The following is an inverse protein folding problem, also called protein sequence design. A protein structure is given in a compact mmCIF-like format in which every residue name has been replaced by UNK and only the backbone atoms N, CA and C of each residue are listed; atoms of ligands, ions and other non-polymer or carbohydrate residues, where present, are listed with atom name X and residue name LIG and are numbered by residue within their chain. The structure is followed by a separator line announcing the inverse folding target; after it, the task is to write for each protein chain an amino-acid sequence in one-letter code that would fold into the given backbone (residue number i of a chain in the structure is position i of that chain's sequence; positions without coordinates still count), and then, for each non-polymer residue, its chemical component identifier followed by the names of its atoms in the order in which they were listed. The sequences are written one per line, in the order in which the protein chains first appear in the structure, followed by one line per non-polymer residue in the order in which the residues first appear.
data_IF_342518882252
#
_entry.id   IF_342518882252
#
_cell.length_a   1.000
_cell.length_b   1.000
_cell.length_c   1.000
_cell.angle_alpha   90.00
_cell.angle_beta   90.00
_cell.angle_gamma   90.00
#
_symmetry.space_group_name_H-M   'P 1'
#
loop_
_entity.id
_entity.type
_entity.pdbx_description
1 polymer ?
#
# COMPACT_ATOMS: atom_id res chain seq x y z
N UNK A 1 -11.38 13.42 43.83
CA UNK A 1 -11.05 14.05 42.72
C UNK A 1 -10.12 12.53 42.15
N UNK A 2 -9.37 11.70 42.94
CA UNK A 2 -8.65 10.12 42.39
C UNK A 2 -9.83 9.48 41.71
N UNK A 3 -11.02 9.45 42.38
CA UNK A 3 -11.77 8.59 41.80
C UNK A 3 -11.85 8.43 40.26
N UNK A 4 -12.11 10.32 40.02
CA UNK A 4 -12.38 11.22 38.78
C UNK A 4 -11.66 10.61 38.06
N UNK A 5 -10.41 10.91 38.29
CA UNK A 5 -8.57 10.97 37.80
C UNK A 5 -8.63 9.03 37.07
N UNK A 6 -9.27 8.45 37.93
CA UNK A 6 -8.78 6.84 37.24
C UNK A 6 -9.66 6.82 36.16
N UNK A 7 -10.97 7.16 36.43
CA UNK A 7 -12.34 6.79 35.51
C UNK A 7 -11.60 7.36 33.96
N UNK A 8 -11.48 8.72 34.29
CA UNK A 8 -10.87 9.02 33.24
C UNK A 8 -9.53 8.66 32.04
N UNK A 9 -8.65 8.24 33.36
CA UNK A 9 -7.52 6.89 32.26
C UNK A 9 -8.19 6.22 32.25
N UNK A 10 -8.87 5.30 32.71
CA UNK A 10 -9.34 4.20 31.90
C UNK A 10 -10.36 4.61 30.60
N UNK A 11 -11.23 5.17 30.61
CA UNK A 11 -11.40 5.38 29.51
C UNK A 11 -10.59 5.98 28.11
N UNK A 12 -9.75 6.78 28.57
CA UNK A 12 -8.13 6.71 27.68
C UNK A 12 -7.89 5.62 27.48
N UNK A 13 -7.66 4.99 27.85
CA UNK A 13 -6.46 4.10 27.75
C UNK A 13 -7.85 2.86 26.80
N UNK A 14 -9.20 2.68 27.35
CA UNK A 14 -10.15 1.86 26.82
C UNK A 14 -10.19 2.45 24.95
N UNK A 15 -10.06 3.88 24.61
CA UNK A 15 -10.67 4.15 23.48
C UNK A 15 -8.97 4.44 23.06
N UNK A 16 -7.98 4.27 23.30
CA UNK A 16 -6.65 3.87 22.33
C UNK A 16 -6.50 2.68 22.29
N UNK A 17 -6.74 1.27 22.97
CA UNK A 17 -7.01 0.34 22.84
C UNK A 17 -8.09 -0.60 21.72
N UNK A 18 -9.07 0.22 21.64
CA UNK A 18 -10.26 0.24 20.59
C UNK A 18 -9.33 0.85 19.41
N UNK A 19 -9.22 2.16 19.00
CA UNK A 19 -8.38 2.80 17.97
C UNK A 19 -7.44 1.37 17.37
N UNK A 20 -6.36 1.25 18.22
CA UNK A 20 -5.60 0.03 18.03
C UNK A 20 -5.97 -0.95 16.72
N UNK A 21 -7.06 -1.37 17.99
CA UNK A 21 -7.97 -2.76 17.35
C UNK A 21 -8.07 -2.46 15.70
N UNK A 22 -8.91 -1.67 15.84
CA UNK A 22 -9.53 -0.90 14.61
C UNK A 22 -8.34 -0.82 13.44
N UNK A 23 -7.43 -0.42 13.53
CA UNK A 23 -6.26 0.02 12.79
C UNK A 23 -5.57 -1.21 11.70
N UNK A 24 -5.52 -2.12 12.96
CA UNK A 24 -4.88 -3.37 12.58
C UNK A 24 -5.63 -4.43 11.86
N UNK A 25 -4.84 -4.50 10.66
CA UNK A 25 -5.79 -5.69 10.11
C UNK A 25 -6.41 -6.90 10.00
N UNK A 26 -5.82 -7.70 11.34
CA UNK A 26 -6.22 -8.66 11.47
C UNK A 26 -8.09 -8.68 12.00
N UNK A 27 -8.45 -7.89 12.75
CA UNK A 27 -9.75 -7.10 13.02
C UNK A 27 -10.72 -6.33 12.27
N UNK A 28 -10.21 -5.39 11.19
CA UNK A 28 -10.69 -5.42 10.25
C UNK A 28 -11.62 -6.34 9.31
N UNK A 29 -12.88 -6.61 9.59
CA UNK A 29 -13.65 -7.96 9.20
C UNK A 29 -13.88 -7.20 7.50
N UNK A 30 -13.16 -8.10 6.32
CA UNK A 30 -13.10 -7.73 5.21
C UNK A 30 -14.38 -8.58 4.61
N UNK A 31 -15.48 -8.27 4.68
CA UNK A 31 -16.79 -8.66 4.35
C UNK A 31 -16.99 -8.25 2.88
N UNK A 32 -16.41 -7.83 2.09
CA UNK A 32 -16.48 -7.85 0.70
C UNK A 32 -15.30 -8.86 -0.11
N UNK A 33 -14.85 -8.83 0.71
CA UNK A 33 -13.49 -9.77 0.32
C UNK A 33 -13.75 -11.28 0.13
N UNK A 34 -14.51 -11.99 1.54
CA UNK A 34 -14.84 -12.94 1.59
C UNK A 34 -16.13 -13.53 0.10
N UNK A 35 -16.57 -12.71 0.00
CA UNK A 35 -17.70 -12.79 -1.30
C UNK A 35 -16.95 -12.94 -2.29
N UNK A 36 -15.80 -11.92 -2.24
CA UNK A 36 -15.34 -11.88 -3.97
C UNK A 36 -14.08 -13.17 -3.81
N UNK A 37 -13.88 -14.09 -3.07
CA UNK A 37 -12.71 -14.69 -2.97
C UNK A 37 -13.50 -15.97 -3.48
N UNK A 38 -14.82 -16.06 -2.78
CA UNK A 38 -16.06 -17.66 -2.90
C UNK A 38 -16.19 -17.26 -4.41
N UNK A 39 -16.61 -15.77 -5.24
CA UNK A 39 -17.13 -16.20 -6.30
C UNK A 39 -15.92 -15.94 -7.27
N UNK A 40 -14.59 -16.25 -7.01
CA UNK A 40 -13.60 -16.67 -7.76
C UNK A 40 -12.95 -18.08 -7.93
N UNK A 41 -13.08 -18.79 -6.27
CA UNK A 41 -12.83 -20.61 -6.34
C UNK A 41 -14.18 -20.63 -6.79
N UNK A 42 -15.54 -20.21 -7.11
CA UNK A 42 -16.71 -21.05 -7.36
C UNK A 42 -16.43 -20.63 -9.11
N UNK A 43 -15.59 -20.02 -9.52
CA UNK A 43 -15.33 -19.57 -11.49
C UNK A 43 -14.93 -20.15 -11.96
N UNK A 44 -14.01 -21.65 -11.30
CA UNK A 44 -13.35 -22.42 -12.28
C UNK A 44 -14.19 -23.47 -13.15
N UNK A 45 -15.41 -23.21 -13.01
CA UNK A 45 -15.80 -23.93 -14.74
C UNK A 45 -16.56 -23.20 -15.60
N UNK A 46 -16.26 -21.28 -15.83
CA UNK A 46 -16.95 -20.89 -16.88
C UNK A 46 -16.24 -19.72 -16.94
N UNK A 47 -15.84 -20.09 -18.77
CA UNK A 47 -15.09 -19.31 -19.27
C UNK A 47 -14.92 -17.74 -19.09
N UNK A 48 -14.07 -16.89 -19.26
CA UNK A 48 -14.22 -15.19 -18.92
C UNK A 48 -15.36 -14.32 -19.21
N UNK A 49 -16.54 -14.50 -18.75
CA UNK A 49 -17.55 -13.53 -18.76
C UNK A 49 -16.70 -12.14 -18.26
N UNK A 50 -16.72 -11.21 -18.63
CA UNK A 50 -16.18 -9.44 -18.36
C UNK A 50 -17.35 -9.42 -17.29
N UNK A 51 -16.65 -9.59 -15.78
CA UNK A 51 -17.11 -8.98 -14.84
C UNK A 51 -17.18 -7.97 -14.62
N UNK A 52 -18.45 -7.35 -15.26
CA UNK A 52 -18.91 -5.76 -14.91
C UNK A 52 -18.06 -5.03 -13.45
N UNK A 53 -17.66 -4.46 -13.11
CA UNK A 53 -16.91 -3.97 -11.96
C UNK A 53 -18.36 -2.69 -11.60
N UNK A 54 -19.48 -3.49 -11.40
CA UNK A 54 -19.98 -2.42 -10.49
C UNK A 54 -19.67 -2.13 -8.92
N UNK A 55 -18.69 -1.47 -9.33
CA UNK A 55 -18.70 -1.19 -7.69
C UNK A 55 -19.07 0.44 -7.72
N UNK A 56 -20.12 0.39 -7.01
CA UNK A 56 -20.51 1.91 -6.73
C UNK A 56 -19.66 2.67 -6.38
N UNK A 57 -18.35 3.70 -7.07
CA UNK A 57 -17.83 4.73 -6.70
C UNK A 57 -17.83 5.78 -6.94
N UNK A 58 -17.92 7.05 -5.29
CA UNK A 58 -18.02 8.25 -6.08
C UNK A 58 -17.34 8.69 -7.49
N UNK A 59 -18.04 9.18 -7.97
CA UNK A 59 -18.09 9.57 -9.68
C UNK A 59 -17.15 11.44 -9.73
N UNK A 60 -16.67 11.46 -8.68
CA UNK A 60 -16.43 13.18 -8.91
C UNK A 60 -14.84 13.52 -8.52
N UNK A 61 -14.43 12.61 -7.77
CA UNK A 61 -13.02 12.80 -6.52
C UNK A 61 -12.11 11.77 -7.88
N UNK A 62 -10.49 12.69 -7.64
CA UNK A 62 -9.27 11.69 -8.25
C UNK A 62 -8.83 10.74 -7.07
N UNK A 63 -8.38 9.55 -7.70
CA UNK A 63 -7.43 8.70 -6.90
C UNK A 63 -6.59 8.99 -6.85
N UNK A 64 -6.21 9.20 -5.19
CA UNK A 64 -4.90 9.71 -4.55
C UNK A 64 -4.23 8.11 -4.22
N UNK A 65 -2.87 7.88 -5.86
CA UNK A 65 -2.04 6.56 -5.58
C UNK A 65 -0.66 7.01 -4.99
N UNK A 66 -0.47 6.12 -3.75
CA UNK A 66 1.26 6.27 -3.50
C UNK A 66 1.70 5.34 -4.20
N UNK A 67 2.94 5.33 -4.27
CA UNK A 67 3.66 4.39 -5.33
C UNK A 67 5.07 3.97 -4.37
N UNK A 68 5.91 3.20 -4.26
CA UNK A 68 6.92 3.03 -4.18
C UNK A 68 7.67 2.26 -4.76
N UNK A 69 9.20 2.69 -5.07
CA UNK A 69 10.13 2.79 -5.71
C UNK A 69 10.88 1.82 -4.77
N UNK A 70 11.38 0.31 -5.16
CA UNK A 70 12.24 0.11 -4.08
C UNK A 70 13.43 -0.41 -5.14
N UNK A 71 14.87 -0.15 -4.31
CA UNK A 71 15.61 -0.35 -5.63
C UNK A 71 16.04 -1.61 -6.71
N UNK A 72 16.49 -1.74 -7.53
CA UNK A 72 16.60 -2.98 -7.98
C UNK A 72 15.55 -3.39 -8.77
N UNK A 73 15.41 -5.05 -8.63
CA UNK A 73 14.35 -5.69 -9.28
C UNK A 73 12.66 -5.46 -8.80
N UNK A 74 12.57 -4.51 -7.56
CA UNK A 74 11.49 -4.12 -7.17
C UNK A 74 11.00 -3.12 -7.91
N UNK A 75 11.53 -2.21 -8.29
CA UNK A 75 11.22 -1.05 -9.10
C UNK A 75 10.53 -2.08 -10.35
N UNK A 76 11.27 -2.95 -10.98
CA UNK A 76 10.80 -3.36 -12.28
C UNK A 76 9.35 -4.43 -11.77
N UNK A 77 9.44 -5.13 -10.91
CA UNK A 77 7.78 -5.31 -10.19
C UNK A 77 7.22 -4.53 -10.04
N UNK A 78 7.02 -3.38 -9.22
CA UNK A 78 6.43 -2.29 -9.66
C UNK A 78 5.95 -1.92 -11.29
N UNK A 79 6.48 -1.66 -11.59
CA UNK A 79 6.49 -1.04 -13.02
C UNK A 79 5.54 -1.85 -13.60
N UNK A 80 5.88 -2.87 -13.74
CA UNK A 80 4.54 -3.91 -14.40
C UNK A 80 3.54 -4.28 -13.70
N UNK A 81 3.24 -4.30 -12.58
CA UNK A 81 2.06 -4.32 -11.49
C UNK A 81 0.97 -2.74 -12.22
N UNK A 82 2.40 -1.53 -12.51
CA UNK A 82 1.08 -0.48 -12.93
C UNK A 82 1.03 -0.63 -14.01
N UNK A 83 1.72 -1.54 -15.12
CA UNK A 83 1.53 -2.04 -16.50
C UNK A 83 -0.07 -2.81 -16.22
N UNK A 84 0.44 -3.78 -15.62
CA UNK A 84 -0.78 -5.05 -15.98
C UNK A 84 -2.50 -4.41 -15.34
N UNK A 85 -2.18 -3.50 -14.14
CA UNK A 85 -3.76 -2.70 -13.66
C UNK A 85 -4.10 -1.43 -14.01
N UNK A 86 -3.64 -0.52 -14.97
CA UNK A 86 -3.38 0.49 -15.56
C UNK A 86 -4.74 1.13 -15.77
N UNK A 87 -5.74 0.08 -16.53
CA UNK A 87 -7.19 0.74 -16.86
C UNK A 87 -8.19 0.94 -15.44
N UNK A 88 -7.75 -0.21 -13.98
CA UNK A 88 -7.78 0.33 -12.96
C UNK A 88 -7.58 1.51 -12.02
N UNK A 89 -5.87 1.85 -12.59
CA UNK A 89 -5.12 2.48 -11.50
C UNK A 89 -5.14 4.13 -11.99
N UNK A 90 -4.96 4.02 -13.08
CA UNK A 90 -5.25 5.32 -14.15
C UNK A 90 -6.08 5.52 -15.11
N UNK A 91 -7.91 5.23 -14.64
CA UNK A 91 -8.99 4.94 -15.65
C UNK A 91 -8.65 6.47 -16.31
N UNK A 92 -9.70 5.70 -17.22
CA UNK A 92 -10.12 6.92 -18.15
C UNK A 92 -11.46 6.73 -18.83
N UNK A 93 -11.82 7.82 -18.21
CA UNK A 93 -13.77 7.89 -18.07
C UNK A 93 -14.04 7.89 -19.71
N UNK A 94 -14.93 7.10 -19.93
CA UNK A 94 -15.41 6.54 -20.73
C UNK A 94 -16.63 7.71 -21.46
N UNK A 95 -17.05 8.87 -20.63
CA UNK A 95 -17.88 9.38 -20.78
C UNK A 95 -17.20 11.06 -21.39
N UNK A 96 -17.26 11.65 -22.02
CA UNK A 96 -16.40 13.28 -22.56
C UNK A 96 -17.08 14.03 -21.68
N UNK A 97 -16.11 14.80 -20.46
CA UNK A 97 -16.94 15.41 -19.86
C UNK A 97 -15.92 15.63 -18.24
N UNK A 98 -15.65 14.34 -17.47
CA UNK A 98 -15.38 14.30 -16.68
C UNK A 98 -14.01 13.86 -16.40
N UNK A 99 -12.96 14.81 -16.46
CA UNK A 99 -11.59 14.30 -16.25
C UNK A 99 -11.00 13.75 -15.02
N UNK A 100 -11.93 12.73 -14.42
CA UNK A 100 -10.95 12.30 -13.01
C UNK A 100 -9.48 11.88 -13.39
N UNK A 101 -8.25 12.84 -12.81
CA UNK A 101 -7.37 12.63 -12.52
C UNK A 101 -6.85 11.56 -12.01
N UNK A 102 -5.79 10.98 -11.75
CA UNK A 102 -5.14 10.31 -10.81
C UNK A 102 -4.08 11.18 -10.08
N UNK A 103 -4.01 11.34 -8.69
CA UNK A 103 -2.74 11.97 -7.84
C UNK A 103 -1.66 11.01 -7.62
N UNK A 104 -0.93 10.73 -8.55
CA UNK A 104 0.17 9.70 -8.04
C UNK A 104 1.59 10.56 -7.18
N UNK A 105 1.31 9.68 -5.91
CA UNK A 105 3.01 10.24 -5.35
C UNK A 105 4.00 9.00 -5.42
N UNK A 106 5.12 9.53 -6.11
CA UNK A 106 6.15 8.25 -6.30
C UNK A 106 6.69 8.59 -5.44
N UNK A 107 7.36 7.71 -4.54
CA UNK A 107 8.74 7.46 -3.87
C UNK A 107 9.60 6.62 -4.55
N UNK A 108 10.88 7.41 -4.36
CA UNK A 108 11.88 6.33 -4.60
C UNK A 108 13.10 6.50 -3.76
N UNK A 109 13.92 5.57 -3.94
CA UNK A 109 15.07 5.50 -3.10
C UNK A 109 16.77 5.68 -3.50
N UNK A 110 16.06 5.72 -4.73
CA UNK A 110 17.39 6.23 -5.46
C UNK A 110 17.29 6.42 -7.08
N UNK A 111 18.66 7.00 -7.26
CA UNK A 111 18.02 7.92 -8.87
C UNK A 111 17.82 7.19 -9.83
N UNK A 112 18.48 5.87 -9.96
CA UNK A 112 18.31 5.30 -11.33
C UNK A 112 16.69 4.54 -11.22
N UNK A 113 16.06 4.39 -10.24
CA UNK A 113 14.49 3.60 -9.86
C UNK A 113 13.77 4.67 -10.34
N UNK A 114 14.24 6.14 -9.90
CA UNK A 114 13.24 7.22 -10.35
C UNK A 114 13.89 7.34 -12.56
N UNK A 115 14.77 7.27 -12.82
CA UNK A 115 14.67 7.36 -14.36
C UNK A 115 13.93 6.49 -14.71
N UNK A 116 14.59 5.15 -14.54
CA UNK A 116 13.30 4.23 -15.19
C UNK A 116 11.68 4.30 -15.05
N UNK A 117 11.67 4.91 -14.31
CA UNK A 117 9.93 5.39 -13.94
C UNK A 117 9.76 6.55 -14.96
N UNK A 118 10.78 7.15 -15.28
CA UNK A 118 10.67 8.54 -16.13
C UNK A 118 10.21 8.04 -17.56
N UNK A 119 11.42 7.56 -18.09
CA UNK A 119 11.69 6.09 -19.32
C UNK A 119 9.92 5.69 -19.29
N UNK A 120 9.79 5.06 -18.41
CA UNK A 120 8.29 4.22 -18.09
C UNK A 120 7.04 4.86 -18.49
N UNK A 121 6.93 6.45 -17.97
CA UNK A 121 5.87 7.54 -18.08
C UNK A 121 6.26 8.12 -19.49
N UNK A 122 7.22 8.37 -19.58
CA UNK A 122 7.33 9.38 -21.11
C UNK A 122 6.61 9.10 -22.33
N UNK A 123 5.75 7.66 -22.73
CA UNK A 123 5.22 7.15 -23.64
C UNK A 123 4.36 6.69 -23.37
N UNK A 124 3.35 6.87 -22.24
CA UNK A 124 2.78 6.15 -20.90
C UNK A 124 1.03 6.29 -21.65
N UNK A 125 0.25 5.49 -22.57
CA UNK A 125 -0.79 6.37 -22.38
C UNK A 125 -1.69 6.97 -21.82
N UNK A 126 -1.80 6.93 -20.54
CA UNK A 126 -2.24 7.67 -19.21
C UNK A 126 -1.89 8.93 -18.92
N UNK A 127 -0.46 9.07 -19.13
CA UNK A 127 0.70 10.36 -18.86
C UNK A 127 -0.29 11.79 -18.51
N UNK A 128 -1.01 11.69 -19.88
CA UNK A 128 -2.00 13.18 -19.33
C UNK A 128 -3.23 13.23 -18.32
N UNK A 129 -3.54 12.09 -17.77
CA UNK A 129 -4.88 11.39 -16.84
C UNK A 129 -3.81 11.58 -15.39
N UNK A 130 -2.62 11.86 -14.92
CA UNK A 130 -1.69 11.73 -13.89
C UNK A 130 -1.06 12.98 -13.78
N UNK A 131 -1.15 13.54 -12.65
CA UNK A 131 -0.25 14.21 -11.79
C UNK A 131 0.46 13.64 -10.96
N UNK A 132 2.03 13.89 -11.04
CA UNK A 132 2.82 12.98 -10.12
C UNK A 132 3.74 14.06 -9.37
N UNK A 133 3.66 13.57 -8.10
CA UNK A 133 4.23 14.46 -7.54
C UNK A 133 5.56 12.97 -6.70
N UNK A 134 6.44 13.99 -7.60
CA UNK A 134 7.98 12.67 -6.69
C UNK A 134 8.23 12.90 -5.22
N UNK A 135 8.60 11.96 -4.58
CA UNK A 135 8.92 11.97 -3.26
C UNK A 135 10.22 11.29 -2.67
N UNK A 136 11.42 11.60 -2.54
CA UNK A 136 12.57 11.12 -2.57
C UNK A 136 12.37 10.87 -1.08
N UNK A 137 13.04 9.18 -1.15
CA UNK A 137 13.04 8.47 0.69
C UNK A 137 14.33 7.81 1.00
N UNK A 138 14.87 7.59 2.03
CA UNK A 138 16.18 7.17 2.45
C UNK A 138 16.34 5.91 2.26
N UNK A 139 17.34 5.13 1.81
CA UNK A 139 17.17 3.83 1.94
C UNK A 139 17.16 3.51 3.53
N UNK A 140 16.76 2.18 4.21
CA UNK A 140 16.38 2.44 5.39
C UNK A 140 17.79 1.41 5.64
N UNK A 141 17.97 0.39 5.04
CA UNK A 141 19.67 0.04 5.32
C UNK A 141 20.30 -0.12 4.02
N UNK A 142 21.91 -0.01 3.76
CA UNK A 142 22.61 0.24 2.54
C UNK A 142 22.80 -1.52 2.59
N UNK A 143 23.35 -1.94 1.28
CA UNK A 143 24.08 -3.35 1.31
C UNK A 143 25.09 -3.33 2.07
N UNK A 144 25.58 -4.42 2.83
CA UNK A 144 26.63 -4.54 4.22
C UNK A 144 27.08 -3.48 5.12
N UNK A 145 26.07 -2.81 5.36
CA UNK A 145 26.01 -2.00 6.36
C UNK A 145 26.02 -2.97 7.79
N UNK A 146 26.76 -1.96 8.89
CA UNK A 146 27.23 -2.47 10.17
C UNK A 146 25.61 -2.34 11.00
N UNK A 147 25.81 -3.29 12.22
CA UNK A 147 24.64 -2.99 13.05
C UNK A 147 24.13 -1.33 13.26
N UNK A 148 25.39 -1.06 13.78
CA UNK A 148 24.92 0.19 14.60
C UNK A 148 24.87 1.28 12.81
N UNK A 149 25.65 1.20 11.77
CA UNK A 149 24.93 2.28 10.71
C UNK A 149 23.71 2.02 10.30
N UNK A 150 22.94 0.61 10.76
CA UNK A 150 21.50 -0.03 10.05
C UNK A 150 20.39 1.26 10.69
N UNK A 151 20.83 1.04 12.10
CA UNK A 151 20.10 1.95 13.25
C UNK A 151 20.07 3.53 12.86
N UNK A 152 21.46 4.01 12.63
CA UNK A 152 21.29 5.29 11.99
C UNK A 152 20.53 5.39 10.76
N UNK A 153 20.72 4.71 10.04
CA UNK A 153 20.40 4.84 8.70
C UNK A 153 18.46 5.02 8.78
N UNK A 154 18.09 3.73 9.79
CA UNK A 154 16.99 3.59 9.76
C UNK A 154 15.88 4.55 10.71
N UNK A 155 16.59 5.28 11.93
CA UNK A 155 16.21 6.43 12.13
C UNK A 155 16.29 7.73 11.62
N UNK A 156 17.21 7.97 10.41
CA UNK A 156 17.18 9.02 9.68
C UNK A 156 16.01 8.80 8.76
N UNK A 157 16.11 7.90 8.25
CA UNK A 157 14.67 7.37 7.18
C UNK A 157 13.79 7.94 7.73
N UNK A 158 13.42 7.50 9.09
CA UNK A 158 12.08 7.39 10.24
C UNK A 158 11.88 8.60 9.96
N UNK A 159 12.80 9.46 10.42
CA UNK A 159 12.67 11.15 10.90
C UNK A 159 12.12 12.16 9.14
N UNK A 160 13.11 11.48 8.38
CA UNK A 160 12.75 12.23 7.48
C UNK A 160 11.44 11.99 6.59
N UNK A 161 10.74 10.70 6.35
CA UNK A 161 9.68 9.72 5.86
C UNK A 161 8.11 10.75 6.77
N UNK A 162 8.74 11.22 8.07
CA UNK A 162 7.74 11.99 8.49
C UNK A 162 7.08 13.06 8.35
N UNK A 163 7.81 13.62 7.57
CA UNK A 163 6.91 15.06 7.10
C UNK A 163 6.44 14.88 5.98
N UNK A 164 7.23 13.68 5.28
CA UNK A 164 6.89 13.45 3.71
C UNK A 164 5.41 12.71 3.60
N UNK A 165 5.49 11.68 4.32
CA UNK A 165 4.21 11.02 4.75
C UNK A 165 3.01 11.87 5.13
N UNK A 166 3.12 12.50 6.51
CA UNK A 166 2.19 13.55 6.97
C UNK A 166 1.57 14.13 5.88
N UNK A 167 2.38 14.77 4.95
CA UNK A 167 1.84 15.81 3.91
C UNK A 167 0.75 14.66 2.95
N UNK A 168 1.34 13.70 2.76
CA UNK A 168 0.65 13.10 1.62
C UNK A 168 -0.78 12.14 2.03
N UNK A 169 -0.44 11.82 3.42
CA UNK A 169 -1.68 11.30 4.48
C UNK A 169 -3.03 12.47 4.14
N UNK A 170 -2.46 13.64 4.85
CA UNK A 170 -3.31 14.75 4.49
C UNK A 170 -3.71 15.41 3.30
N UNK A 171 -3.47 15.09 2.59
CA UNK A 171 -3.92 14.69 1.03
C UNK A 171 -5.03 13.69 0.74
N UNK A 172 -4.83 12.74 0.95
CA UNK A 172 -5.83 11.34 0.80
C UNK A 172 -6.33 11.27 1.60
N UNK A 173 -6.82 12.70 2.47
CA UNK A 173 -8.04 12.47 3.84
C UNK A 173 -9.27 12.65 3.04
N UNK A 174 -10.53 11.63 3.04
CA UNK A 174 -11.83 11.94 2.41
C UNK A 174 -11.74 11.68 0.64
N UNK A 175 -11.17 11.45 0.40
CA UNK A 175 -10.19 11.18 -0.98
C UNK A 175 -10.06 10.04 -1.28
N UNK A 176 -10.71 9.05 -2.20
CA UNK A 176 -10.26 7.65 -2.40
C UNK A 176 -8.57 7.64 -2.52
N UNK A 177 -8.33 6.45 -2.12
CA UNK A 177 -6.75 6.67 -1.99
C UNK A 177 -6.10 5.13 -1.80
N UNK A 178 -5.15 5.02 -2.45
CA UNK A 178 -3.95 3.38 -2.31
C UNK A 178 -2.91 3.63 -2.00
N UNK A 179 -2.67 3.27 -1.13
CA UNK A 179 -0.58 2.80 -0.91
C UNK A 179 -0.26 1.46 -1.46
N UNK A 180 -0.15 1.40 -2.35
CA UNK A 180 0.98 0.43 -3.33
C UNK A 180 2.10 0.16 -2.86
N UNK A 181 2.62 -0.84 -2.40
CA UNK A 181 4.14 -1.36 -2.01
C UNK A 181 4.34 -2.61 -1.96
N UNK A 182 5.36 -2.66 -2.11
CA UNK A 182 6.53 -3.86 -2.28
C UNK A 182 8.21 -3.46 -2.74
N UNK A 183 8.67 -4.59 -1.83
CA UNK A 183 9.95 -4.56 -1.95
C UNK A 183 10.48 -4.12 -0.82
N UNK A 184 11.96 -3.44 -0.30
CA UNK A 184 12.50 -3.36 0.68
C UNK A 184 12.12 -2.50 2.35
N UNK A 185 13.19 -2.96 3.35
CA UNK A 185 12.50 -2.38 4.55
C UNK A 185 12.01 -0.93 4.48
N UNK A 186 12.31 0.15 3.52
CA UNK A 186 11.84 0.78 3.47
C UNK A 186 10.50 1.08 3.78
N UNK A 187 9.78 0.56 3.01
CA UNK A 187 7.97 -0.01 3.18
C UNK A 187 7.65 0.03 4.61
N UNK A 188 8.36 -0.62 5.91
CA UNK A 188 8.47 -0.90 6.67
C UNK A 188 8.25 0.12 7.59
N UNK A 189 8.98 0.89 7.43
CA UNK A 189 9.03 2.36 8.02
C UNK A 189 7.74 3.19 7.42
N UNK A 190 7.68 3.13 5.56
CA UNK A 190 6.31 4.35 5.40
C UNK A 190 4.98 3.75 5.73
N UNK A 191 4.46 2.12 5.78
CA UNK A 191 3.69 1.52 6.49
C UNK A 191 3.46 2.10 7.80
N UNK A 192 4.18 1.78 8.48
CA UNK A 192 4.36 2.61 10.19
C UNK A 192 3.72 3.94 10.40
N UNK A 193 4.17 4.99 9.41
CA UNK A 193 3.70 6.00 9.41
C UNK A 193 2.46 5.99 8.87
N UNK A 194 2.08 5.69 7.76
CA UNK A 194 0.58 5.55 7.78
C UNK A 194 -0.12 5.10 8.54
N UNK A 195 0.03 4.01 9.58
CA UNK A 195 -0.09 3.42 10.44
C UNK A 195 -0.67 4.18 11.58
N UNK A 196 0.63 5.29 12.11
CA UNK A 196 0.45 5.66 13.05
C UNK A 196 -0.31 7.12 12.41
N UNK A 197 -0.38 7.72 11.49
CA UNK A 197 -1.53 8.79 11.58
C UNK A 197 -3.03 8.02 11.05
N UNK A 198 -3.24 7.00 10.65
CA UNK A 198 -4.09 6.08 10.99
C UNK A 198 -4.70 6.57 12.40
N UNK A 199 -4.01 6.16 13.02
CA UNK A 199 -4.28 6.36 14.85
C UNK A 199 -4.41 7.63 14.97
N UNK A 200 -4.08 8.75 14.39
CA UNK A 200 -4.49 10.11 15.40
C UNK A 200 -5.83 10.50 14.32
N UNK A 201 -5.43 10.30 13.21
CA UNK A 201 -6.24 11.01 12.20
C UNK A 201 -7.92 9.64 12.08
N UNK A 202 -8.73 10.11 13.07
CA UNK A 202 -10.00 9.65 13.44
C UNK A 202 -10.99 9.81 11.55
N UNK A 203 -11.47 8.81 11.42
CA UNK A 203 -12.14 8.29 9.98
C UNK A 203 -11.27 8.68 8.79
N UNK A 204 -10.18 8.19 8.94
CA UNK A 204 -8.95 7.94 7.92
C UNK A 204 -8.82 6.19 7.74
N UNK A 205 -8.48 5.98 6.81
CA UNK A 205 -8.26 4.70 6.18
C UNK A 205 -6.76 4.61 5.71
N UNK A 206 -5.80 3.65 5.62
CA UNK A 206 -4.32 3.66 4.77
C UNK A 206 -4.38 2.99 3.52
N UNK A 207 -5.39 2.22 3.14
CA UNK A 207 -6.16 1.36 2.45
C UNK A 207 -4.16 0.83 1.79
N UNK A 208 -3.92 0.53 2.55
CA UNK A 208 -2.29 -0.15 2.22
C UNK A 208 -2.28 -1.64 1.65
N UNK A 209 -1.69 -2.02 0.43
CA UNK A 209 -1.32 -3.74 -0.37
C UNK A 209 -0.10 -3.41 -0.37
N UNK A 210 0.31 -4.42 0.71
CA UNK A 210 1.92 -5.31 -0.25
C UNK A 210 1.80 -5.83 -0.71
N UNK A 211 2.65 -6.09 -1.46
CA UNK A 211 2.78 -7.10 -3.09
C UNK A 211 4.25 -7.82 -2.38
N UNK A 212 4.19 -8.45 -1.83
CA UNK A 212 5.52 -9.86 -1.71
C UNK A 212 6.18 -10.04 -2.61
N UNK A 213 7.58 -10.11 -2.97
CA UNK A 213 8.31 -10.16 -4.08
C UNK A 213 8.05 -11.47 -5.48
N UNK A 214 8.11 -11.34 -6.49
CA UNK A 214 8.23 -12.52 -7.19
C UNK A 214 9.37 -13.78 -6.80
N UNK A 215 10.15 -13.06 -6.28
CA UNK A 215 11.41 -13.96 -6.15
C UNK A 215 11.28 -14.95 -4.79
N UNK A 216 10.41 -14.50 -3.94
CA UNK A 216 9.64 -15.20 -2.43
C UNK A 216 9.11 -16.65 -2.91
N UNK A 217 9.42 -17.51 -2.87
CA UNK A 217 8.69 -18.49 -3.39
C UNK A 217 8.60 -19.24 -2.02
N UNK A 218 9.26 -19.89 -1.54
CA UNK A 218 8.82 -20.45 0.05
C UNK A 218 9.25 -20.00 0.77
N UNK A 219 9.82 -19.03 1.06
CA UNK A 219 9.61 -18.23 2.49
C UNK A 219 8.88 -16.57 2.31
N UNK A 220 8.94 -15.92 3.29
CA UNK A 220 8.53 -14.20 3.31
C UNK A 220 9.75 -13.93 3.61
N UNK A 221 9.79 -12.78 2.77
CA UNK A 221 10.89 -11.98 2.94
C UNK A 221 11.37 -10.70 4.24
N UNK A 222 12.20 -10.61 4.68
CA UNK A 222 12.34 -9.92 6.48
C UNK A 222 11.35 -8.63 6.41
N UNK A 223 10.64 -7.70 5.20
CA UNK A 223 9.76 -6.78 4.96
C UNK A 223 8.58 -7.56 4.88
N UNK A 224 8.16 -8.34 3.87
CA UNK A 224 6.73 -9.25 4.33
C UNK A 224 6.45 -9.91 5.51
N UNK A 225 7.33 -10.31 6.32
CA UNK A 225 7.33 -11.18 7.75
C UNK A 225 6.37 -9.97 8.72
N UNK A 226 6.56 -8.64 8.69
CA UNK A 226 6.65 -7.11 9.29
C UNK A 226 5.50 -6.83 8.54
N UNK A 227 5.36 -6.71 7.33
CA UNK A 227 3.86 -6.00 6.70
C UNK A 227 3.00 -7.06 6.91
N UNK A 228 2.91 -8.04 7.11
CA UNK A 228 1.86 -9.05 7.21
C UNK A 228 1.01 -8.75 8.40
N UNK A 229 1.70 -7.87 9.57
CA UNK A 229 1.19 -7.74 10.35
C UNK A 229 0.23 -6.54 10.23
N UNK A 230 0.78 -5.64 9.09
CA UNK A 230 1.09 -4.11 9.12
C UNK A 230 -0.57 -3.74 8.03
N UNK A 231 0.07 -4.29 6.75
CA UNK A 231 -1.07 -3.89 5.79
C UNK A 231 -2.15 -4.18 5.68
N UNK A 232 -2.85 -3.46 5.25
CA UNK A 232 -4.27 -3.60 5.33
C UNK A 232 -4.95 -4.69 4.48
N UNK A 233 -4.13 -4.98 3.33
CA UNK A 233 -3.89 -6.15 2.10
C UNK A 233 -2.68 -6.39 1.93
N UNK A 234 -2.38 -7.86 2.30
CA UNK A 234 -0.97 -8.36 2.21
C UNK A 234 -1.17 -9.54 0.76
N UNK A 235 -0.54 -9.67 -0.16
CA UNK A 235 -0.37 -10.70 -1.43
C UNK A 235 0.67 -10.91 -1.85
N UNK A 236 0.46 -12.24 -1.79
CA UNK A 236 1.57 -13.20 -2.13
C UNK A 236 1.47 -13.65 -4.02
N UNK A 237 2.24 -13.40 -4.48
CA UNK A 237 2.18 -14.10 -5.69
C UNK A 237 2.59 -15.96 -6.10
N UNK A 238 3.08 -16.56 -4.91
CA UNK A 238 2.62 -17.99 -5.16
C UNK A 238 1.70 -18.47 -3.66
N UNK A 239 0.81 -19.49 -3.88
CA UNK A 239 -0.09 -20.02 -3.23
C UNK A 239 0.48 -20.81 -2.47
N UNK A 240 1.47 -21.84 -2.69
CA UNK A 240 1.79 -21.94 -1.62
C UNK A 240 2.00 -21.67 0.07
N UNK A 241 2.57 -20.28 0.09
CA UNK A 241 2.93 -19.26 0.63
C UNK A 241 1.78 -18.75 1.50
N UNK A 242 0.20 -18.80 0.72
CA UNK A 242 -0.81 -18.64 1.11
C UNK A 242 -1.53 -19.21 2.26
N UNK A 243 -1.22 -20.90 1.80
CA UNK A 243 -1.72 -21.96 2.70
C UNK A 243 -1.00 -22.72 3.37
N UNK A 244 0.36 -22.22 3.41
CA UNK A 244 1.60 -22.78 4.70
C UNK A 244 1.79 -21.83 5.62
N UNK A 245 2.64 -20.43 5.34
CA UNK A 245 2.89 -19.56 5.92
C UNK A 245 1.88 -18.62 6.13
N UNK A 246 1.05 -17.73 5.46
CA UNK A 246 0.34 -16.30 5.94
C UNK A 246 -0.85 -16.99 5.41
N UNK A 247 -1.58 -17.38 6.51
CA UNK A 247 -3.01 -17.55 5.78
C UNK A 247 -4.11 -16.43 5.30
N UNK A 248 -3.76 -15.48 5.58
CA UNK A 248 -4.35 -14.02 5.76
C UNK A 248 -3.95 -13.40 4.23
N UNK A 249 -3.08 -13.75 3.42
CA UNK A 249 -2.91 -13.41 2.35
C UNK A 249 -3.58 -13.36 1.58
N UNK A 250 -3.67 -12.74 0.38
CA UNK A 250 -4.33 -12.77 -0.93
C UNK A 250 -3.22 -13.36 -2.03
N UNK A 251 -3.86 -14.42 -2.70
CA UNK A 251 -3.25 -15.30 -4.05
C UNK A 251 -4.07 -14.38 -5.01
N UNK A 252 -3.48 -14.20 -6.46
CA UNK A 252 -3.97 -13.86 -7.57
C UNK A 252 -3.13 -14.34 -9.02
N UNK A 253 -2.61 -15.50 -8.32
CA UNK A 253 -1.43 -15.72 -9.46
C UNK A 253 -0.22 -14.82 -9.10
N UNK A 254 0.57 -14.88 -10.06
CA UNK A 254 2.33 -13.84 -10.51
C UNK A 254 1.64 -12.90 -11.18
N UNK A 255 1.67 -11.53 -10.42
CA UNK A 255 1.24 -9.88 -10.78
C UNK A 255 2.01 -9.45 -11.62
N UNK A 256 3.59 -9.28 -11.60
CA UNK A 256 4.67 -8.79 -12.48
C UNK A 256 4.79 -9.47 -13.57
#
# INVERSE_FOLDING_TARGET
MLVILSAISLILFALVITRLILILPFFKVDRNGKERQALMENGNKAQPRQIEHQTVRQKDKPLHLFVFLGSGGHTGEMLRILQNYDSVLFYEPKNEGTRIQTILYLGYSDLQSLEKFKDFISNYKYKNNMIINYVQFIKARNVNANMINSLISISKTLFYSFKQILRIKLQMLNNPHLVLLNGPGTCCIITLWFKVFEFFLIGSSSNIVYVESLARITSLSMTGKILYYLADKFVVQWEDLKQTICPRALYYGILV
#
